data_IF_055637738256
#
_entry.id   IF_055637738256
#
_cell.length_a   1.000
_cell.length_b   1.000
_cell.length_c   1.000
_cell.angle_alpha   90.00
_cell.angle_beta   90.00
_cell.angle_gamma   90.00
#
_symmetry.space_group_name_H-M   'P 1'
#
loop_
_entity.id
_entity.type
_entity.pdbx_description
1 polymer ?
#
# COMPACT_ATOMS: atom_id res chain seq x y z
N UNK A 1 -0.09 -4.79 -26.75
CA UNK A 1 -0.07 -4.99 -25.85
C UNK A 1 0.05 -3.71 -24.64
N UNK A 2 -1.14 -3.57 -24.24
CA UNK A 2 -1.62 -1.93 -23.51
C UNK A 2 -0.67 -1.99 -22.22
N UNK A 3 0.32 -1.45 -22.03
CA UNK A 3 1.10 -1.65 -20.57
C UNK A 3 0.20 -1.72 -19.70
N UNK A 4 0.37 -2.51 -18.69
CA UNK A 4 -0.59 -3.34 -17.47
C UNK A 4 -0.56 -1.75 -16.23
N UNK A 5 -1.49 -1.23 -16.46
CA UNK A 5 -1.31 0.11 -15.83
C UNK A 5 -0.98 0.09 -14.43
N UNK A 6 0.46 0.59 -14.50
CA UNK A 6 1.42 0.50 -13.47
C UNK A 6 0.91 0.97 -12.01
N UNK A 7 0.38 0.47 -11.15
CA UNK A 7 -0.16 1.22 -9.69
C UNK A 7 0.68 0.71 -8.84
N UNK A 8 2.17 1.26 -8.79
CA UNK A 8 3.41 1.11 -8.27
C UNK A 8 3.64 1.98 -7.53
N UNK A 9 3.95 2.34 -5.90
CA UNK A 9 4.56 3.64 -5.68
C UNK A 9 6.16 3.48 -5.32
N UNK A 10 7.09 4.43 -5.81
CA UNK A 10 7.94 4.03 -5.20
C UNK A 10 8.33 5.32 -3.99
N UNK A 11 8.05 4.42 -3.03
CA UNK A 11 8.40 5.21 -1.21
C UNK A 11 9.67 5.52 -1.04
N UNK A 12 10.14 6.77 -0.73
CA UNK A 12 11.22 6.60 0.10
C UNK A 12 11.44 6.27 1.28
N UNK A 13 12.74 6.00 1.52
CA UNK A 13 13.10 5.65 2.78
C UNK A 13 12.71 5.58 4.03
N UNK A 14 12.57 7.36 3.75
CA UNK A 14 11.86 8.11 4.97
C UNK A 14 10.37 7.59 5.02
N UNK A 15 9.86 8.09 3.59
CA UNK A 15 8.09 7.74 4.22
C UNK A 15 7.83 6.24 4.16
N UNK A 16 8.42 5.33 4.16
CA UNK A 16 8.48 3.90 4.15
C UNK A 16 8.60 3.53 5.84
N UNK A 17 9.34 4.11 6.32
CA UNK A 17 9.84 4.05 7.51
C UNK A 17 9.16 4.83 8.87
N UNK A 18 7.79 6.06 8.19
CA UNK A 18 7.16 6.74 8.70
C UNK A 18 6.07 5.55 8.35
N UNK A 19 5.35 5.30 7.79
CA UNK A 19 4.42 4.63 7.29
C UNK A 19 4.36 2.92 8.07
N UNK A 20 5.49 2.62 8.14
CA UNK A 20 5.86 1.41 9.28
C UNK A 20 5.47 1.99 10.84
N UNK A 21 5.78 2.69 11.34
CA UNK A 21 5.78 3.98 12.99
C UNK A 21 3.98 3.74 12.39
N UNK A 22 3.54 4.30 11.68
CA UNK A 22 2.15 4.72 11.53
C UNK A 22 1.41 3.41 11.96
N UNK A 23 1.63 2.08 11.00
CA UNK A 23 0.70 0.82 11.40
C UNK A 23 1.40 0.31 12.34
N UNK A 24 1.85 0.99 13.47
CA UNK A 24 2.52 -0.22 14.85
C UNK A 24 2.18 0.54 15.51
N UNK A 25 2.06 1.65 15.79
CA UNK A 25 1.98 2.53 17.04
C UNK A 25 0.81 2.99 17.65
N UNK A 26 -0.08 1.96 17.10
CA UNK A 26 -1.74 1.80 18.12
C UNK A 26 -2.29 3.19 18.37
N UNK A 27 -1.94 4.32 18.01
CA UNK A 27 -2.97 5.66 17.64
C UNK A 27 -3.33 6.20 16.98
N UNK A 28 -3.07 5.88 15.97
CA UNK A 28 -4.14 6.01 14.41
C UNK A 28 -5.38 5.51 14.40
N UNK A 29 -6.30 6.65 13.43
CA UNK A 29 -7.22 5.65 13.22
C UNK A 29 -7.62 4.71 11.85
N UNK A 30 -7.95 3.51 12.03
CA UNK A 30 -8.13 2.75 11.62
C UNK A 30 -7.52 3.02 10.42
N UNK A 31 -8.88 3.59 9.19
CA UNK A 31 -8.62 3.82 7.86
C UNK A 31 -7.35 4.50 7.58
N UNK A 32 -6.86 5.08 8.44
CA UNK A 32 -5.03 5.74 8.12
C UNK A 32 -4.24 4.50 8.09
N UNK A 33 -3.99 3.84 9.35
CA UNK A 33 -3.79 2.65 9.30
C UNK A 33 -4.17 1.69 7.55
N UNK A 34 -4.61 1.37 7.57
CA UNK A 34 -5.81 0.80 6.35
C UNK A 34 -4.77 1.42 5.23
N UNK A 35 -4.98 2.46 4.93
CA UNK A 35 -4.05 3.06 3.81
C UNK A 35 -2.24 3.18 3.46
N UNK A 36 -1.85 3.13 5.08
CA UNK A 36 -0.60 2.67 5.28
C UNK A 36 -0.25 1.76 4.94
N UNK A 37 -0.96 0.73 4.94
CA UNK A 37 -0.57 -0.74 4.25
C UNK A 37 -0.79 -0.74 3.02
N UNK A 38 -1.95 -0.22 2.35
CA UNK A 38 -2.35 -0.30 0.99
C UNK A 38 -0.50 0.47 0.48
N UNK A 39 -0.28 1.57 0.84
CA UNK A 39 1.04 1.95 0.67
C UNK A 39 2.00 1.32 0.18
N UNK A 40 1.92 0.93 1.54
CA UNK A 40 3.32 -0.13 1.94
C UNK A 40 3.07 -1.69 1.05
N UNK A 41 2.06 -2.47 0.97
CA UNK A 41 2.38 -3.32 -0.20
C UNK A 41 2.73 -3.11 -1.74
N UNK A 42 1.98 -1.70 -1.81
CA UNK A 42 2.29 -1.51 -3.33
C UNK A 42 3.51 -0.44 -3.59
N UNK A 43 4.62 -0.63 -2.78
CA UNK A 43 5.65 0.10 -2.92
C UNK A 43 7.15 -0.87 -3.82
N UNK A 44 7.26 -0.31 -5.01
CA UNK A 44 8.46 -1.06 -5.79
C UNK A 44 9.00 -0.92 -5.36
N UNK A 45 10.06 -0.09 -4.58
CA UNK A 45 11.40 0.17 -4.52
C UNK A 45 11.53 -1.13 -3.27
N UNK A 46 10.22 -1.65 -2.34
CA UNK A 46 10.64 -2.45 -1.37
C UNK A 46 10.56 -3.83 -1.91
N UNK A 47 10.51 -4.06 -3.81
CA UNK A 47 10.38 -5.24 -3.94
C UNK A 47 9.28 -5.19 -5.22
N UNK A 48 8.79 -6.52 -5.97
CA UNK A 48 8.17 -6.75 -6.60
C UNK A 48 6.86 -6.63 -6.18
N UNK A 49 5.55 -5.61 -6.85
CA UNK A 49 4.72 -5.27 -6.27
C UNK A 49 3.54 -6.27 -7.01
N UNK A 50 2.71 -6.70 -5.63
CA UNK A 50 1.13 -8.14 -6.63
C UNK A 50 0.55 -7.28 -6.98
N UNK A 51 -0.65 -8.20 -8.01
CA UNK A 51 -1.45 -7.95 -8.04
C UNK A 51 -2.76 -7.23 -7.13
N UNK A 52 -3.47 -6.19 -7.11
CA UNK A 52 -4.58 -5.50 -6.76
C UNK A 52 -5.54 -6.51 -5.95
N UNK A 53 -5.88 -7.23 -6.14
CA UNK A 53 -7.17 -8.82 -5.37
C UNK A 53 -5.71 -9.38 -4.32
N UNK A 54 -4.29 -9.67 -4.91
CA UNK A 54 -3.71 -10.02 -3.68
C UNK A 54 -3.56 -9.22 -2.55
N UNK A 55 -3.03 -7.72 -2.96
CA UNK A 55 -2.92 -6.22 -1.85
C UNK A 55 -3.98 -6.22 -1.42
N UNK A 56 -5.27 -6.27 -1.70
CA UNK A 56 -6.57 -6.03 -1.20
C UNK A 56 -6.80 -6.75 -0.30
N UNK A 57 -6.71 -9.06 -0.42
CA UNK A 57 -6.91 -9.43 0.79
C UNK A 57 -6.08 -9.31 1.59
N UNK A 58 -4.83 -9.26 1.63
CA UNK A 58 -3.47 -9.24 2.46
C UNK A 58 -4.02 -7.81 3.74
N UNK A 59 -4.79 -6.93 3.12
CA UNK A 59 -5.01 -6.00 3.85
C UNK A 59 -6.38 -5.83 4.21
N UNK A 60 -6.90 -6.86 3.94
CA UNK A 60 -8.13 -6.86 4.82
C UNK A 60 -9.55 -5.62 4.04
N UNK A 61 -9.15 -5.41 2.76
CA UNK A 61 -10.30 -4.40 1.64
C UNK A 61 -10.31 -4.62 0.23
N UNK A 62 -10.93 -3.50 -0.56
CA UNK A 62 -11.34 -3.99 -1.40
C UNK A 62 -10.45 -3.34 -2.73
N UNK A 63 -10.21 -4.08 -3.57
CA UNK A 63 -9.34 -4.19 -4.66
C UNK A 63 -9.75 -2.25 -5.63
N UNK A 64 -10.79 -2.07 -5.42
CA UNK A 64 -11.31 -0.62 -5.79
C UNK A 64 -10.80 0.43 -4.46
N UNK A 65 -10.67 -0.08 -3.71
CA UNK A 65 -10.07 0.82 -2.03
C UNK A 65 -8.60 1.08 -2.67
N UNK A 66 -7.49 0.11 -3.03
CA UNK A 66 -6.58 -0.15 -3.31
C UNK A 66 -5.96 0.80 -5.06
N UNK A 67 -7.14 0.89 -5.64
CA UNK A 67 -6.86 2.19 -6.91
C UNK A 67 -7.39 3.12 -6.27
N UNK A 68 -8.11 3.47 -5.11
CA UNK A 68 -8.09 4.95 -5.01
C UNK A 68 -6.98 5.36 -4.55
N UNK A 69 -6.07 4.77 -3.88
CA UNK A 69 -4.79 4.26 -2.50
C UNK A 69 -3.94 4.84 -3.65
N UNK A 70 -3.44 4.56 -4.65
CA UNK A 70 -2.45 3.60 -5.33
C UNK A 70 -2.90 3.76 -6.56
#
# INVERSE_FOLDING_TARGET
MPRAKVFTIGLSAADREFLVKLTTSGIHPARMIMRARVLLESDENAGPVADRAVIADRVGTSENTVRAVA
#
